data_IF_776050387606
#
_entry.id   IF_776050387606
#
_cell.length_a   1.000
_cell.length_b   1.000
_cell.length_c   1.000
_cell.angle_alpha   90.00
_cell.angle_beta   90.00
_cell.angle_gamma   90.00
#
_symmetry.space_group_name_H-M   'P 1'
#
loop_
_entity.id
_entity.type
_entity.pdbx_description
1 polymer ?
#
# COMPACT_ATOMS: atom_id res chain seq x y z
N UNK A 1 -11.81 -8.65 0.73
CA UNK A 1 -10.37 -7.87 0.22
C UNK A 1 -10.82 -7.15 -1.45
N UNK A 2 -9.84 -6.05 -1.21
CA UNK A 2 -9.72 -5.62 -2.24
C UNK A 2 -8.49 -5.94 -3.42
N UNK A 3 -8.64 -5.21 -4.12
CA UNK A 3 -7.80 -5.48 -5.08
C UNK A 3 -7.00 -4.50 -5.92
N UNK A 4 -8.05 -3.23 -5.76
CA UNK A 4 -7.13 -1.88 -5.96
C UNK A 4 -7.90 -0.81 -5.24
N UNK A 5 -7.70 0.49 -5.46
CA UNK A 5 -8.06 1.49 -4.51
C UNK A 5 -7.99 3.02 -5.52
N UNK A 6 -8.57 4.21 -4.95
CA UNK A 6 -8.36 5.21 -5.75
C UNK A 6 -7.06 5.33 -5.50
N UNK A 7 -6.47 5.33 -4.70
CA UNK A 7 -5.07 5.57 -4.43
C UNK A 7 -4.28 5.02 -5.13
N UNK A 8 -4.25 3.80 -5.37
CA UNK A 8 -3.80 2.74 -6.32
C UNK A 8 -3.47 3.14 -7.56
N UNK A 9 -5.09 3.47 -8.29
CA UNK A 9 -5.32 3.98 -9.34
C UNK A 9 -4.74 5.72 -9.90
N UNK A 10 -4.08 6.00 -8.95
CA UNK A 10 -3.57 7.67 -8.90
C UNK A 10 -2.40 7.10 -9.54
N UNK A 11 -1.61 6.06 -7.90
CA UNK A 11 -0.39 6.28 -8.30
C UNK A 11 0.35 5.86 -9.41
N UNK A 12 -0.66 4.61 -10.00
CA UNK A 12 -0.70 4.08 -11.16
C UNK A 12 -0.44 4.82 -12.09
N UNK A 13 -1.38 5.99 -12.53
CA UNK A 13 -1.07 6.38 -13.14
C UNK A 13 0.48 7.80 -13.32
N UNK A 14 0.47 8.03 -12.30
CA UNK A 14 1.71 8.70 -11.81
C UNK A 14 2.45 8.20 -11.80
N UNK A 15 3.10 6.88 -12.17
CA UNK A 15 4.15 6.16 -11.71
C UNK A 15 4.22 5.54 -13.66
N UNK A 16 3.27 5.62 -14.26
CA UNK A 16 3.62 5.29 -16.06
C UNK A 16 3.55 6.50 -16.50
N UNK A 17 3.27 7.75 -16.02
CA UNK A 17 3.69 9.28 -16.66
C UNK A 17 5.31 9.35 -16.15
N UNK A 18 5.49 8.73 -14.79
CA UNK A 18 7.02 9.10 -15.12
C UNK A 18 8.08 7.17 -16.26
N UNK A 19 7.20 7.00 -16.82
CA UNK A 19 8.27 5.87 -17.30
C UNK A 19 8.36 4.16 -16.65
N UNK A 20 7.44 4.24 -15.83
CA UNK A 20 7.77 3.00 -15.18
C UNK A 20 6.93 1.90 -15.87
N UNK A 21 7.18 0.66 -15.75
CA UNK A 21 6.28 -0.47 -16.48
C UNK A 21 5.75 -1.50 -15.58
N UNK A 22 4.81 -2.03 -15.95
CA UNK A 22 4.26 -3.23 -15.07
C UNK A 22 3.24 -3.08 -14.08
N UNK A 23 3.25 -1.56 -13.75
CA UNK A 23 2.82 -0.86 -12.60
C UNK A 23 1.32 -0.80 -12.48
N UNK A 24 0.06 -1.72 -13.13
CA UNK A 24 -1.36 -1.58 -12.73
C UNK A 24 -1.98 -1.51 -11.43
N UNK A 25 -2.96 -0.66 -11.66
CA UNK A 25 -3.32 -0.57 -10.30
C UNK A 25 -3.46 -1.55 -9.37
N UNK A 26 -3.74 -2.48 -9.48
CA UNK A 26 -3.34 -4.04 -8.64
C UNK A 26 -2.23 -4.25 -8.08
N UNK A 27 -1.42 -3.68 -9.18
CA UNK A 27 -0.03 -4.52 -8.62
C UNK A 27 0.77 -3.21 -7.58
N UNK A 28 0.30 -2.06 -7.95
CA UNK A 28 0.53 -0.74 -6.96
C UNK A 28 -0.16 -0.78 -5.83
N UNK A 29 -1.50 -1.50 -5.93
CA UNK A 29 -2.52 -1.61 -4.55
C UNK A 29 -1.45 -2.77 -3.34
N UNK A 30 -0.94 -3.82 -4.24
CA UNK A 30 -0.12 -4.87 -3.94
C UNK A 30 0.80 -4.57 -3.13
N UNK A 31 1.73 -4.11 -4.12
CA UNK A 31 3.03 -2.64 -3.26
C UNK A 31 2.78 -1.88 -2.00
N UNK A 32 1.57 -1.39 -2.01
CA UNK A 32 1.08 -0.34 -0.88
C UNK A 32 0.89 -1.34 0.19
N UNK A 33 -0.03 -2.91 0.21
CA UNK A 33 0.35 -3.43 1.15
C UNK A 33 1.35 -3.69 1.68
N UNK A 34 2.45 -4.46 0.71
CA UNK A 34 3.80 -4.77 0.97
C UNK A 34 4.71 -3.94 2.29
N UNK A 35 4.42 -2.87 1.45
CA UNK A 35 5.45 -1.33 1.84
C UNK A 35 4.77 -0.80 3.29
N UNK A 36 3.79 -1.23 3.67
CA UNK A 36 3.11 -0.91 5.01
C UNK A 36 2.30 0.49 4.57
N UNK A 37 1.76 1.20 3.41
CA UNK A 37 1.23 2.31 2.80
C UNK A 37 -0.44 1.50 3.63
N UNK A 38 -0.89 0.76 3.38
CA UNK A 38 -1.76 -0.03 3.80
C UNK A 38 -2.33 -1.10 4.86
N UNK A 39 -2.68 -1.08 5.74
CA UNK A 39 -2.60 -2.36 6.79
C UNK A 39 -4.12 -3.25 6.30
N UNK A 40 -3.87 -3.95 5.62
CA UNK A 40 -5.10 -4.84 5.03
C UNK A 40 -5.43 -6.41 5.37
N UNK A 41 -4.23 -6.66 6.36
CA UNK A 41 -4.51 -7.82 7.37
C UNK A 41 -5.45 -7.98 7.70
N UNK A 42 -5.63 -9.34 7.83
CA UNK A 42 -7.66 -10.08 8.14
C UNK A 42 -7.50 -9.58 9.32
N UNK A 43 -8.96 -9.41 9.63
CA UNK A 43 -8.87 -8.85 10.51
C UNK A 43 -8.93 -10.07 11.87
N UNK A 44 -8.70 -11.81 11.61
CA UNK A 44 -8.12 -12.44 12.76
C UNK A 44 -6.68 -12.80 12.85
N UNK A 45 -6.17 -12.23 11.67
CA UNK A 45 -4.07 -11.63 11.36
C UNK A 45 -3.64 -11.30 13.08
N UNK A 46 -3.35 -12.25 13.55
CA UNK A 46 -2.33 -12.49 14.40
C UNK A 46 -1.00 -10.49 15.00
N UNK A 47 -0.86 -10.33 13.51
CA UNK A 47 0.19 -9.68 13.30
C UNK A 47 -0.55 -8.00 13.19
N UNK A 48 -2.13 -8.31 12.58
CA UNK A 48 -2.34 -6.99 12.37
C UNK A 48 -2.44 -5.76 13.45
N UNK A 49 -2.62 -6.04 14.72
CA UNK A 49 -2.60 -4.76 15.81
C UNK A 49 -1.31 -4.47 16.33
N UNK A 50 0.03 -5.48 15.78
CA UNK A 50 1.61 -5.25 15.89
C UNK A 50 2.06 -4.06 14.75
N UNK A 51 1.43 -4.47 13.86
CA UNK A 51 1.48 -3.62 12.22
C UNK A 51 1.44 -2.66 12.22
N UNK A 52 -0.20 -2.20 12.87
CA UNK A 52 -0.68 -1.06 13.44
C UNK A 52 -0.42 -0.22 13.94
N UNK A 53 0.08 -1.14 15.37
CA UNK A 53 0.83 -0.58 16.29
C UNK A 53 2.42 0.35 15.65
N UNK A 54 3.15 -0.21 14.84
CA UNK A 54 4.29 -0.13 14.14
C UNK A 54 4.37 1.49 13.02
N UNK A 55 3.28 0.84 12.31
CA UNK A 55 2.60 2.26 11.32
C UNK A 55 2.28 3.76 11.82
N UNK A 56 1.57 3.48 13.01
CA UNK A 56 1.35 4.56 13.72
C UNK A 56 2.77 5.54 14.59
N UNK A 57 3.65 4.60 14.95
CA UNK A 57 5.05 5.14 15.45
C UNK A 57 5.62 5.62 14.30
N UNK A 58 5.63 5.55 13.15
CA UNK A 58 6.35 5.41 11.69
C UNK A 58 6.67 7.59 11.93
N UNK A 59 7.96 7.72 11.75
CA UNK A 59 8.33 9.28 11.64
C UNK A 59 8.49 9.65 10.46
N UNK A 60 8.42 10.09 9.42
CA UNK A 60 8.64 10.87 8.15
C UNK A 60 10.02 11.48 8.31
N UNK A 61 11.06 10.99 7.91
CA UNK A 61 12.10 11.78 8.30
C UNK A 61 12.07 13.29 7.80
N UNK A 62 12.79 13.83 8.29
CA UNK A 62 13.07 15.70 8.10
C UNK A 62 14.31 15.62 7.23
#
# INVERSE_FOLDING_TARGET
MRSKSPASETLSKDLRKLGFKFVGPTTVYAFMQAMGFINDHAEVCWMRKDVETARNTLRTPT
#
